data_IF_780096432271
#
_entry.id   IF_780096432271
#
_cell.length_a   1.000
_cell.length_b   1.000
_cell.length_c   1.000
_cell.angle_alpha   90.00
_cell.angle_beta   90.00
_cell.angle_gamma   90.00
#
_symmetry.space_group_name_H-M   'P 1'
#
loop_
_entity.id
_entity.type
_entity.pdbx_description
1 polymer ?
#
# COMPACT_ATOMS: atom_id res chain seq x y z
N UNK A 1 5.83 11.67 14.38
CA UNK A 1 7.80 11.67 14.68
C UNK A 1 7.65 12.56 16.13
N UNK A 2 7.60 13.73 15.66
CA UNK A 2 7.81 15.37 16.48
C UNK A 2 6.94 14.20 18.08
N UNK A 3 6.25 13.78 17.96
CA UNK A 3 5.56 13.37 19.47
C UNK A 3 6.56 12.10 20.15
N UNK A 4 7.03 11.48 19.19
CA UNK A 4 7.66 10.38 19.77
C UNK A 4 9.09 11.27 20.49
N UNK A 5 9.64 12.64 19.48
CA UNK A 5 10.82 13.10 19.93
C UNK A 5 10.52 13.52 21.47
N UNK A 6 9.50 14.17 21.57
CA UNK A 6 9.08 15.06 22.95
C UNK A 6 8.77 13.49 23.91
N UNK A 7 8.13 12.28 23.81
CA UNK A 7 8.58 11.48 24.57
C UNK A 7 9.03 11.22 25.43
N UNK A 8 10.43 11.28 24.12
CA UNK A 8 11.97 10.46 24.69
C UNK A 8 12.67 11.73 25.21
N UNK A 9 12.53 12.80 25.29
CA UNK A 9 13.09 13.89 26.04
C UNK A 9 12.32 13.73 27.10
N UNK A 10 11.42 14.32 27.38
CA UNK A 10 10.96 14.25 28.65
C UNK A 10 11.40 12.51 29.37
N UNK A 11 11.44 11.62 28.88
CA UNK A 11 11.54 10.65 29.40
C UNK A 11 13.28 10.87 30.43
N UNK A 12 14.28 11.24 29.13
CA UNK A 12 15.78 11.79 29.68
C UNK A 12 15.68 13.09 30.91
N UNK A 13 14.60 13.62 30.87
CA UNK A 13 14.92 14.94 31.81
C UNK A 13 13.91 14.41 33.24
N UNK A 14 13.11 13.51 33.32
CA UNK A 14 12.22 12.80 34.32
C UNK A 14 13.46 11.45 34.85
N UNK A 15 14.43 10.95 34.36
CA UNK A 15 15.18 10.00 35.22
C UNK A 15 15.43 10.57 36.51
N UNK A 16 15.79 10.87 37.24
CA UNK A 16 15.35 11.05 38.77
C UNK A 16 14.25 10.48 39.75
N UNK A 17 12.92 10.36 38.69
CA UNK A 17 11.98 9.69 39.61
C UNK A 17 11.33 8.24 38.32
N UNK A 18 11.83 6.97 38.82
CA UNK A 18 11.48 5.99 38.85
C UNK A 18 10.66 5.37 38.64
N UNK A 19 9.06 5.99 38.79
CA UNK A 19 8.03 5.52 38.58
C UNK A 19 7.87 6.03 37.14
N UNK A 20 8.09 7.40 36.94
CA UNK A 20 7.25 8.00 35.65
C UNK A 20 8.10 8.26 34.76
N UNK A 21 9.03 7.27 34.51
CA UNK A 21 10.15 7.23 33.64
C UNK A 21 9.40 5.76 33.00
N UNK A 22 8.90 4.97 33.65
CA UNK A 22 8.51 4.03 32.52
C UNK A 22 6.90 4.59 31.80
N UNK A 23 6.06 5.44 32.99
CA UNK A 23 4.89 5.61 32.10
C UNK A 23 5.38 6.31 30.61
N UNK A 24 6.58 7.87 30.99
CA UNK A 24 6.65 8.16 29.38
C UNK A 24 7.58 7.21 28.27
N UNK A 25 8.10 6.14 29.15
CA UNK A 25 8.79 4.65 27.67
C UNK A 25 7.76 4.26 27.19
N UNK A 26 6.52 3.56 28.10
CA UNK A 26 5.51 3.07 27.44
C UNK A 26 4.81 3.89 26.89
N UNK A 27 4.55 5.52 26.83
CA UNK A 27 4.31 6.35 26.44
C UNK A 27 4.67 6.76 24.95
N UNK A 28 5.98 7.38 24.86
CA UNK A 28 6.57 6.91 23.29
C UNK A 28 6.81 6.04 22.67
N UNK A 29 6.04 4.91 23.04
CA UNK A 29 5.84 3.33 22.00
C UNK A 29 4.08 3.49 21.81
N UNK A 30 3.10 3.93 22.59
CA UNK A 30 1.91 3.69 22.57
C UNK A 30 1.27 4.86 21.77
N UNK A 31 1.83 6.23 22.04
CA UNK A 31 0.87 7.83 21.75
C UNK A 31 0.89 7.21 20.34
N UNK A 32 1.71 7.10 19.38
CA UNK A 32 2.15 7.08 17.64
C UNK A 32 0.76 6.47 16.96
N UNK A 33 0.93 4.98 17.74
CA UNK A 33 -0.35 4.00 17.54
C UNK A 33 -1.84 4.54 17.48
N UNK A 34 -1.68 4.80 18.87
CA UNK A 34 -3.07 5.41 19.22
C UNK A 34 -3.63 6.50 18.18
N UNK A 35 -2.81 7.39 17.67
CA UNK A 35 -2.69 8.58 17.25
C UNK A 35 -3.26 8.09 15.78
N UNK A 36 -2.54 7.39 15.09
CA UNK A 36 -3.12 6.82 13.79
C UNK A 36 -4.24 6.34 14.28
N UNK A 37 -4.77 5.62 14.84
CA UNK A 37 -6.06 4.63 15.12
C UNK A 37 -7.27 5.41 15.15
N UNK A 38 -7.39 6.68 16.04
CA UNK A 38 -8.23 7.75 16.50
C UNK A 38 -8.19 8.40 15.00
N UNK A 39 -7.01 8.71 14.78
CA UNK A 39 -7.25 9.54 13.05
C UNK A 39 -8.21 9.00 12.07
N UNK A 40 -8.05 7.11 12.02
CA UNK A 40 -8.65 6.82 11.07
C UNK A 40 -10.16 6.36 11.93
N UNK A 41 -10.11 6.47 12.85
CA UNK A 41 -11.43 6.19 13.44
C UNK A 41 -12.36 7.31 13.10
N UNK A 42 -11.53 8.47 13.66
CA UNK A 42 -12.06 9.74 13.86
C UNK A 42 -12.67 10.41 12.22
N UNK A 43 -11.68 9.89 11.23
CA UNK A 43 -12.47 10.13 9.86
C UNK A 43 -13.67 9.59 9.47
N UNK A 44 -14.48 9.21 10.79
CA UNK A 44 -15.95 8.65 10.02
C UNK A 44 -16.29 7.76 9.18
N UNK A 45 -17.44 7.25 9.03
CA UNK A 45 -17.54 6.17 7.86
C UNK A 45 -17.23 7.06 6.82
N UNK A 46 -16.41 6.02 5.92
CA UNK A 46 -15.39 6.40 4.42
C UNK A 46 -16.96 6.73 3.90
N UNK A 47 -16.82 7.78 3.40
CA UNK A 47 -17.77 8.57 2.19
C UNK A 47 -18.09 6.93 1.05
N UNK A 48 -19.61 6.99 1.17
CA UNK A 48 -19.32 6.04 0.21
C UNK A 48 -18.31 5.61 -1.25
N UNK A 49 -17.72 4.64 -0.68
CA UNK A 49 -16.81 3.93 -1.75
C UNK A 49 -17.32 4.17 -3.22
N UNK A 50 -16.82 5.21 -4.03
CA UNK A 50 -17.72 5.78 -5.66
C UNK A 50 -16.47 4.60 -6.56
N UNK A 51 -17.02 3.68 -6.60
CA UNK A 51 -16.23 2.31 -7.50
C UNK A 51 -15.86 3.26 -8.87
N UNK A 52 -14.05 3.45 -8.83
CA UNK A 52 -13.91 3.67 -10.17
C UNK A 52 -14.46 3.38 -11.27
N UNK A 53 -15.03 4.32 -12.36
CA UNK A 53 -15.50 3.80 -13.82
C UNK A 53 -14.39 3.77 -14.21
N UNK A 54 -14.91 2.64 -15.15
CA UNK A 54 -13.31 1.87 -15.91
C UNK A 54 -13.17 3.35 -17.18
N UNK A 55 -12.17 4.02 -16.62
CA UNK A 55 -12.00 4.65 -17.46
C UNK A 55 -11.08 4.45 -18.72
N UNK A 56 -10.31 3.24 -18.00
CA UNK A 56 -9.07 2.50 -19.13
C UNK A 56 -10.00 1.86 -19.78
N UNK A 57 -10.17 1.87 -21.52
CA UNK A 57 -10.68 1.02 -22.48
C UNK A 57 -9.51 -0.18 -22.34
N UNK A 58 -9.57 -1.29 -23.22
CA UNK A 58 -8.60 -2.37 -23.39
C UNK A 58 -8.21 -2.51 -24.59
N UNK A 59 -6.58 -2.27 -25.28
CA UNK A 59 -6.11 -2.43 -26.40
C UNK A 59 -6.08 -3.55 -26.96
N UNK A 60 -6.31 -3.81 -28.43
CA UNK A 60 -6.34 -5.37 -28.76
C UNK A 60 -4.49 -5.99 -29.01
N UNK A 61 -4.61 -6.91 -28.95
CA UNK A 61 -3.57 -8.06 -28.68
C UNK A 61 -2.88 -7.93 -29.97
N UNK A 62 -1.33 -8.14 -30.07
CA UNK A 62 -0.91 -7.84 -31.75
C UNK A 62 -0.45 -9.81 -31.66
N UNK A 63 -0.26 -10.62 -33.08
CA UNK A 63 -0.08 -11.27 -33.32
C UNK A 63 1.85 -11.32 -33.79
N UNK A 64 2.24 -12.84 -33.60
CA UNK A 64 3.69 -12.34 -33.75
C UNK A 64 3.95 -12.90 -35.15
N UNK A 65 4.77 -12.22 -36.44
CA UNK A 65 5.32 -13.01 -37.00
C UNK A 65 6.47 -13.80 -36.76
N UNK A 66 6.78 -14.73 -38.26
CA UNK A 66 7.65 -15.75 -37.74
C UNK A 66 8.39 -15.73 -38.25
N UNK A 67 10.15 -15.84 -37.90
CA UNK A 67 11.28 -16.21 -38.06
C UNK A 67 12.56 -15.16 -38.23
N UNK A 68 13.47 -15.57 -37.62
CA UNK A 68 14.80 -15.62 -38.23
C UNK A 68 15.94 -14.41 -37.47
N UNK A 69 17.61 -14.76 -37.54
CA UNK A 69 18.19 -14.45 -36.47
C UNK A 69 19.21 -13.35 -35.79
N UNK A 70 19.61 -13.86 -34.95
CA UNK A 70 21.18 -13.51 -33.94
C UNK A 70 21.22 -12.32 -34.26
N UNK A 71 21.42 -12.10 -32.25
CA UNK A 71 22.01 -10.82 -31.72
C UNK A 71 22.77 -11.19 -30.34
N UNK A 72 23.65 -10.72 -29.87
CA UNK A 72 24.21 -11.07 -28.89
C UNK A 72 23.54 -10.88 -27.21
N UNK A 73 24.35 -11.51 -26.47
CA UNK A 73 23.72 -11.73 -25.05
C UNK A 73 24.54 -10.34 -24.15
N UNK A 74 24.05 -9.26 -24.65
CA UNK A 74 24.17 -7.91 -24.13
C UNK A 74 24.17 -7.91 -22.26
N UNK A 75 25.39 -7.68 -21.76
CA UNK A 75 25.76 -7.05 -20.63
C UNK A 75 25.44 -6.03 -20.19
N UNK A 76 24.04 -5.63 -20.42
CA UNK A 76 23.42 -4.21 -20.47
C UNK A 76 21.97 -4.58 -18.99
N UNK A 77 22.15 -3.93 -18.21
CA UNK A 77 20.74 -3.53 -17.07
C UNK A 77 19.60 -3.51 -17.60
N UNK A 78 19.12 -4.98 -17.00
CA UNK A 78 17.63 -5.17 -17.75
C UNK A 78 16.62 -3.87 -17.06
N UNK A 79 16.16 -3.19 -17.94
CA UNK A 79 15.16 -1.94 -18.06
C UNK A 79 13.76 -2.74 -18.17
N UNK A 80 12.78 -2.79 -16.72
CA UNK A 80 11.60 -3.34 -16.49
C UNK A 80 10.89 -1.37 -17.37
N UNK A 81 10.39 -2.13 -18.59
CA UNK A 81 9.40 -0.72 -19.01
C UNK A 81 7.77 -1.99 -18.52
N UNK A 82 7.17 -0.64 -17.79
CA UNK A 82 5.61 -0.85 -17.87
C UNK A 82 4.63 -0.55 -19.01
N UNK A 83 4.00 -1.39 -19.46
CA UNK A 83 2.98 -1.50 -20.64
C UNK A 83 1.84 -2.06 -20.01
N UNK A 84 0.55 -1.15 -20.21
CA UNK A 84 -0.71 -1.57 -19.76
C UNK A 84 -1.32 -2.42 -20.44
N UNK A 85 -1.76 -3.72 -20.08
CA UNK A 85 -2.41 -4.85 -20.31
C UNK A 85 -3.88 -4.90 -20.36
N UNK A 86 -4.36 -5.41 -21.65
CA UNK A 86 -6.11 -5.43 -21.99
C UNK A 86 -6.77 -6.29 -21.45
N UNK A 87 -7.91 -5.93 -20.50
CA UNK A 87 -8.80 -6.78 -19.87
C UNK A 87 -9.44 -8.07 -20.60
N UNK A 88 -9.49 -8.92 -19.34
CA UNK A 88 -9.87 -10.12 -20.07
C UNK A 88 -11.44 -10.59 -19.54
N UNK A 89 -12.40 -10.92 -20.69
CA UNK A 89 -14.05 -10.52 -20.52
C UNK A 89 -14.28 -11.77 -19.98
N UNK A 90 -15.48 -11.28 -18.45
CA UNK A 90 -15.74 -12.17 -17.69
C UNK A 90 -16.18 -13.65 -18.25
N UNK A 91 -16.14 -14.63 -17.48
CA UNK A 91 -17.12 -15.38 -18.12
C UNK A 91 -18.64 -15.42 -17.64
N UNK A 92 -19.83 -15.70 -18.27
CA UNK A 92 -21.44 -15.86 -17.66
C UNK A 92 -21.40 -16.81 -16.39
N UNK A 93 -21.61 -16.14 -15.66
CA UNK A 93 -22.01 -17.12 -14.55
C UNK A 93 -23.33 -17.77 -14.56
N UNK A 94 -23.37 -19.19 -14.99
CA UNK A 94 -23.97 -20.36 -15.59
C UNK A 94 -25.35 -20.72 -14.53
N UNK A 95 -26.48 -20.49 -14.92
CA UNK A 95 -27.57 -20.68 -13.32
C UNK A 95 -27.52 -21.95 -12.93
N UNK A 96 -26.37 -22.89 -12.69
CA UNK A 96 -26.35 -24.01 -12.29
C UNK A 96 -25.73 -23.52 -10.48
N UNK A 97 -25.28 -22.55 -10.19
CA UNK A 97 -24.31 -22.18 -9.15
C UNK A 97 -25.62 -21.53 -7.47
N UNK A 98 -26.97 -21.57 -8.33
CA UNK A 98 -27.67 -21.33 -7.31
C UNK A 98 -28.69 -22.11 -6.95
N UNK A 99 -28.61 -23.40 -7.27
CA UNK A 99 -28.95 -24.66 -6.26
C UNK A 99 -28.73 -25.46 -5.34
#
# INVERSE_FOLDING_TARGET
MVIRVICFVLMVAVTPYSWYTWLFGAGAMFLPYFAVVIANVAAGSAERAIAPERAIEASPTPRPPSDAPTAAVDETPRVIRLSESSRQPHAPRTPSDDS
#
